data_IF_282982178425
#
_entry.id   IF_282982178425
#
_cell.length_a   1.000
_cell.length_b   1.000
_cell.length_c   1.000
_cell.angle_alpha   90.00
_cell.angle_beta   90.00
_cell.angle_gamma   90.00
#
_symmetry.space_group_name_H-M   'P 1'
#
loop_
_entity.id
_entity.type
_entity.pdbx_description
1 polymer ?
#
# COMPACT_ATOMS: atom_id res chain seq x y z
N UNK A 1 -3.57 -9.46 10.67
CA UNK A 1 -3.77 -10.20 8.80
C UNK A 1 -2.37 -10.38 8.37
N UNK A 2 -1.81 -11.71 7.42
CA UNK A 2 -0.78 -11.53 7.34
C UNK A 2 -1.03 -13.08 6.00
N UNK A 3 -0.23 -12.10 4.64
CA UNK A 3 -0.18 -13.46 3.51
C UNK A 3 0.20 -14.54 3.82
N UNK A 4 1.17 -14.69 4.59
CA UNK A 4 1.76 -16.03 4.77
C UNK A 4 1.48 -17.35 4.49
N UNK A 5 1.38 -18.27 4.16
CA UNK A 5 1.06 -19.54 4.29
C UNK A 5 2.11 -20.21 4.24
N UNK A 6 2.63 -20.81 5.32
CA UNK A 6 3.25 -21.92 5.60
C UNK A 6 3.94 -23.09 4.26
N UNK A 7 2.19 -23.88 4.17
CA UNK A 7 2.30 -24.63 3.42
C UNK A 7 2.85 -24.30 2.08
N UNK A 8 2.49 -23.40 1.62
CA UNK A 8 2.97 -22.88 0.10
C UNK A 8 3.98 -21.85 -0.02
N UNK A 9 5.07 -21.98 1.26
CA UNK A 9 5.91 -21.50 0.96
C UNK A 9 6.79 -22.28 -0.17
N UNK A 10 7.19 -23.65 0.41
CA UNK A 10 7.98 -24.05 -1.12
C UNK A 10 8.18 -23.99 -3.10
N UNK A 11 6.55 -23.37 -2.70
CA UNK A 11 6.24 -23.18 -4.17
C UNK A 11 6.69 -21.62 -4.88
N UNK A 12 6.79 -20.73 -3.60
CA UNK A 12 7.36 -19.47 -4.28
C UNK A 12 8.46 -19.31 -4.95
N UNK A 13 9.02 -18.65 -5.67
CA UNK A 13 10.02 -18.40 -6.46
C UNK A 13 11.25 -17.79 -5.08
N UNK A 14 11.07 -17.15 -4.15
CA UNK A 14 11.87 -16.70 -2.75
C UNK A 14 10.88 -16.31 -1.60
N UNK A 15 11.18 -16.62 -0.74
CA UNK A 15 11.17 -16.42 0.63
C UNK A 15 10.01 -15.36 0.82
N UNK A 16 9.08 -15.49 1.39
CA UNK A 16 8.35 -14.12 1.81
C UNK A 16 8.99 -13.17 2.03
N UNK A 17 8.75 -12.20 2.20
CA UNK A 17 9.94 -10.76 2.98
C UNK A 17 8.98 -9.82 3.14
N UNK A 18 8.03 -9.51 2.43
CA UNK A 18 7.20 -8.43 3.32
C UNK A 18 5.61 -8.83 3.53
N UNK A 19 4.44 -8.72 3.89
CA UNK A 19 3.28 -9.21 4.35
C UNK A 19 2.92 -10.45 5.39
N UNK A 20 3.92 -10.55 6.05
CA UNK A 20 4.08 -11.23 7.04
C UNK A 20 3.27 -11.04 7.95
N UNK A 21 3.27 -9.68 8.58
CA UNK A 21 2.10 -9.22 9.81
C UNK A 21 1.88 -7.74 9.41
N UNK A 22 0.81 -7.19 9.12
CA UNK A 22 0.38 -6.47 9.21
C UNK A 22 -1.03 -6.26 10.18
N UNK A 23 -1.17 -4.98 10.82
CA UNK A 23 -2.05 -4.52 11.26
C UNK A 23 -2.76 -3.34 10.91
N UNK A 24 -3.82 -2.83 10.95
CA UNK A 24 -4.35 -1.67 10.55
C UNK A 24 -5.32 -1.05 12.24
N UNK A 25 -5.52 -0.17 12.08
CA UNK A 25 -6.04 0.63 13.48
C UNK A 25 -6.20 1.91 13.27
N UNK A 26 -7.97 1.85 13.57
CA UNK A 26 -8.46 3.36 13.54
C UNK A 26 -8.22 4.84 14.72
N UNK A 27 -7.36 5.51 14.43
CA UNK A 27 -7.15 6.95 15.26
C UNK A 27 -8.10 7.97 15.30
N UNK A 28 -9.24 8.31 16.01
CA UNK A 28 -10.25 8.81 16.39
C UNK A 28 -9.31 9.99 16.86
N UNK A 29 -9.24 11.20 16.00
CA UNK A 29 -8.93 12.68 16.17
C UNK A 29 -10.32 14.28 15.93
N UNK A 30 -10.86 14.10 17.23
CA UNK A 30 -12.13 14.86 17.11
C UNK A 30 -13.18 14.60 15.91
N UNK A 31 -13.77 13.48 15.79
CA UNK A 31 -14.36 12.92 14.59
C UNK A 31 -13.92 12.74 13.36
N UNK A 32 -12.16 12.99 13.18
CA UNK A 32 -11.66 12.57 12.37
C UNK A 32 -11.36 11.55 12.25
N UNK A 33 -11.66 10.12 11.84
CA UNK A 33 -10.88 9.31 11.53
C UNK A 33 -9.82 9.07 10.76
N UNK A 34 -8.56 8.21 11.14
CA UNK A 34 -7.76 8.06 10.39
C UNK A 34 -7.05 6.76 10.32
N UNK A 35 -7.24 5.79 9.20
CA UNK A 35 -7.08 4.57 9.27
C UNK A 35 -5.55 4.09 8.72
N UNK A 36 -4.80 3.67 10.25
CA UNK A 36 -2.65 4.08 10.05
C UNK A 36 -2.66 2.43 9.95
N UNK A 37 -1.79 2.02 9.33
CA UNK A 37 -1.10 0.90 9.18
C UNK A 37 0.10 0.60 9.72
N UNK A 38 0.24 -0.18 9.95
CA UNK A 38 1.93 -0.79 10.58
C UNK A 38 2.37 -2.09 9.59
N UNK A 39 3.33 -2.27 9.41
CA UNK A 39 3.35 -3.21 8.34
C UNK A 39 5.15 -3.94 9.20
N UNK A 40 5.59 -5.08 9.04
CA UNK A 40 6.23 -5.58 9.47
C UNK A 40 6.85 -5.96 8.14
N UNK A 41 8.29 -5.92 7.70
CA UNK A 41 9.13 -6.99 6.28
C UNK A 41 10.47 -7.41 7.12
N UNK A 42 10.50 -8.61 7.00
CA UNK A 42 11.59 -9.30 7.19
C UNK A 42 12.77 -8.54 6.48
N UNK A 43 13.18 -8.70 4.90
CA UNK A 43 13.82 -8.26 3.88
C UNK A 43 13.80 -7.52 3.53
N UNK A 44 14.29 -6.45 2.94
CA UNK A 44 13.84 -5.28 2.21
C UNK A 44 15.32 -5.07 1.09
N UNK A 45 15.47 -5.08 -0.17
CA UNK A 45 16.08 -4.41 -1.10
C UNK A 45 16.05 -3.28 -1.31
N UNK A 46 16.77 -1.76 -0.91
CA UNK A 46 16.54 -0.57 -0.61
C UNK A 46 16.45 0.14 -2.31
N UNK A 47 17.25 -0.76 -2.90
CA UNK A 47 16.61 -0.08 -4.76
C UNK A 47 15.60 -0.35 -5.31
N UNK A 48 15.24 -1.57 -5.28
CA UNK A 48 14.31 -2.43 -6.03
C UNK A 48 12.73 -2.72 -5.23
N UNK A 49 13.03 -3.31 -4.23
CA UNK A 49 12.27 -3.71 -3.68
C UNK A 49 11.33 -2.98 -2.66
N UNK A 50 11.81 -2.07 -1.35
CA UNK A 50 11.23 -1.46 -0.58
C UNK A 50 10.23 -0.36 -1.50
N UNK A 51 10.65 0.60 -2.22
CA UNK A 51 9.75 1.72 -3.07
C UNK A 51 8.61 0.81 -3.22
N UNK A 52 8.32 -0.42 -4.18
CA UNK A 52 7.48 -0.84 -4.43
C UNK A 52 6.46 -1.24 -3.42
N UNK A 53 7.26 -1.63 -2.17
CA UNK A 53 6.56 -2.30 -0.99
C UNK A 53 5.54 -1.13 -0.20
N UNK A 54 6.48 0.21 0.11
CA UNK A 54 5.77 1.41 0.59
C UNK A 54 4.50 1.62 -0.49
N UNK A 55 4.31 1.28 -2.14
CA UNK A 55 3.39 1.94 -2.54
C UNK A 55 2.41 1.07 -2.47
N UNK A 56 2.30 -0.29 -2.51
CA UNK A 56 1.41 -1.00 -2.52
C UNK A 56 0.58 -1.24 -1.66
N UNK A 57 1.42 -0.94 -0.08
CA UNK A 57 0.77 -0.60 1.06
C UNK A 57 -0.12 0.15 1.36
N UNK A 58 0.71 1.77 0.77
CA UNK A 58 -0.07 2.58 0.78
C UNK A 58 -1.43 2.99 -0.38
N UNK A 59 -1.34 1.67 -0.94
CA UNK A 59 -2.82 1.62 -1.94
C UNK A 59 -3.38 1.39 -1.32
N UNK A 60 -2.71 0.21 -0.67
CA UNK A 60 -3.85 -0.62 0.19
C UNK A 60 -4.86 0.09 1.05
N UNK A 61 -3.98 0.77 1.80
CA UNK A 61 -4.47 1.65 2.90
C UNK A 61 -5.87 2.51 1.99
N UNK A 62 -5.50 3.23 0.72
CA UNK A 62 -6.16 3.62 0.22
C UNK A 62 -7.69 3.17 -0.38
N UNK A 63 -7.20 1.99 -0.91
CA UNK A 63 -8.23 0.77 -1.31
C UNK A 63 -9.35 0.35 0.11
N UNK A 64 -8.79 0.49 1.29
CA UNK A 64 -9.53 0.19 2.31
C UNK A 64 -10.48 1.32 3.08
N UNK A 65 -10.03 2.42 2.86
CA UNK A 65 -10.70 3.97 3.50
C UNK A 65 -11.77 3.88 2.20
N UNK A 66 -11.41 3.67 0.61
CA UNK A 66 -12.26 3.46 -0.23
C UNK A 66 -13.68 2.88 0.08
N UNK A 67 -13.37 1.66 0.39
CA UNK A 67 -14.43 0.62 0.35
C UNK A 67 -14.89 1.26 1.94
N UNK A 68 -14.40 1.16 3.38
CA UNK A 68 -14.95 1.58 4.34
C UNK A 68 -16.08 2.82 4.19
N UNK A 69 -15.80 3.98 3.46
CA UNK A 69 -16.44 5.14 2.85
C UNK A 69 -17.83 4.46 2.04
N UNK A 70 -17.32 4.40 0.87
CA UNK A 70 -18.74 3.42 -0.03
C UNK A 70 -19.66 2.84 0.60
N UNK A 71 -18.81 1.81 1.89
CA UNK A 71 -20.06 0.93 2.73
C UNK A 71 -21.14 1.46 3.41
N UNK A 72 -20.68 2.66 4.05
CA UNK A 72 -21.28 3.78 5.17
C UNK A 72 -20.51 3.81 5.90
N UNK A 73 -19.56 4.27 6.06
CA UNK A 73 -17.93 4.99 6.83
C UNK A 73 -18.41 4.13 8.15
N UNK A 74 -17.74 4.96 9.25
CA UNK A 74 -17.46 4.61 10.48
C UNK A 74 -18.80 5.21 11.47
N UNK A 75 -19.24 4.02 11.92
CA UNK A 75 -20.38 4.58 12.61
C UNK A 75 -19.96 4.80 14.40
N UNK A 76 -20.02 6.25 14.80
CA UNK A 76 -19.58 6.12 16.32
C UNK A 76 -20.66 7.51 16.76
N UNK A 77 -21.14 7.07 17.85
CA UNK A 77 -22.15 7.97 18.39
C UNK A 77 -23.28 7.77 17.73
N UNK A 78 -23.96 6.96 17.30
CA UNK A 78 -25.13 6.74 16.18
C UNK A 78 -25.12 7.43 14.74
N UNK A 79 -23.74 8.55 13.90
CA UNK A 79 -23.36 8.66 13.36
C UNK A 79 -22.16 8.08 12.47
N UNK A 80 -22.65 8.65 10.87
CA UNK A 80 -21.51 7.89 10.38
C UNK A 80 -20.27 8.76 9.68
N UNK A 81 -19.47 7.95 9.80
CA UNK A 81 -18.04 9.50 9.77
C UNK A 81 -17.01 8.57 8.18
N UNK A 82 -16.90 9.61 7.53
CA UNK A 82 -15.64 9.11 6.75
C UNK A 82 -14.35 8.46 7.29
N UNK A 83 -13.70 7.75 7.02
CA UNK A 83 -12.50 7.46 7.48
C UNK A 83 -11.15 7.70 6.11
N UNK A 84 -10.04 8.60 6.55
CA UNK A 84 -9.38 9.14 5.56
C UNK A 84 -8.14 8.03 6.06
N UNK A 85 -7.29 8.09 4.52
CA UNK A 85 -5.66 7.55 5.02
C UNK A 85 -5.33 8.35 5.61
N UNK A 86 -4.40 7.31 7.23
CA UNK A 86 -3.42 7.81 7.80
C UNK A 86 -1.93 7.18 7.92
N UNK A 87 -1.47 7.32 8.62
CA UNK A 87 0.26 7.10 8.44
C UNK A 87 0.32 5.52 7.96
N UNK A 88 1.09 5.44 7.09
CA UNK A 88 1.98 3.57 6.88
C UNK A 88 3.21 4.32 7.15
N UNK A 89 3.23 2.63 8.71
CA UNK A 89 4.57 2.57 9.12
C UNK A 89 4.99 1.29 8.54
N UNK A 90 6.41 1.06 8.56
CA UNK A 90 7.10 -0.17 7.90
C UNK A 90 8.36 -0.37 8.63
N UNK A 91 8.40 -1.53 9.50
CA UNK A 91 9.44 -2.20 10.24
C UNK A 91 10.13 -2.81 10.09
N UNK A 92 11.42 -2.90 9.26
CA UNK A 92 12.29 -3.54 8.58
C UNK A 92 13.57 -4.67 9.16
N UNK A 93 13.51 -5.58 9.38
CA UNK A 93 14.45 -6.16 10.12
C UNK A 93 15.83 -6.19 9.63
N UNK A 94 15.91 -6.25 8.21
CA UNK A 94 17.20 -6.23 7.20
C UNK A 94 17.04 -5.26 6.11
N UNK A 95 17.68 -4.46 6.26
CA UNK A 95 17.64 -3.49 4.65
C UNK A 95 19.02 -4.00 4.32
N UNK A 96 19.09 -3.73 3.15
CA UNK A 96 20.34 -4.29 1.91
C UNK A 96 20.39 -3.54 0.66
N UNK A 97 21.39 -3.56 0.38
CA UNK A 97 21.65 -2.72 -1.20
C UNK A 97 22.47 -4.12 -1.66
N UNK A 98 22.01 -3.97 -3.05
CA UNK A 98 23.08 -5.41 -3.56
C UNK A 98 24.04 -4.36 -4.38
N UNK A 99 25.30 -5.52 -4.19
CA UNK A 99 26.93 -4.43 -4.78
C UNK A 99 26.48 -4.19 -6.38
N UNK A 100 25.50 -4.59 -7.12
CA UNK A 100 25.33 -4.71 -8.68
C UNK A 100 24.24 -3.33 -8.91
N UNK A 101 23.58 -2.58 -7.56
CA UNK A 101 22.70 -1.31 -7.56
C UNK A 101 23.75 -0.51 -7.24
N UNK A 102 24.62 -0.39 -6.94
CA UNK A 102 25.24 0.62 -6.01
C UNK A 102 25.75 2.12 -6.94
N UNK A 103 25.68 1.60 -8.11
CA UNK A 103 26.30 2.76 -9.26
C UNK A 103 24.39 3.60 -9.67
N UNK A 104 23.86 2.74 -9.60
CA UNK A 104 22.25 3.06 -9.72
C UNK A 104 21.27 4.19 -8.77
N UNK A 105 22.10 3.30 -7.19
CA UNK A 105 21.36 4.52 -6.31
C UNK A 105 22.13 5.53 -6.41
N UNK A 106 23.34 5.50 -6.23
CA UNK A 106 24.23 6.96 -6.39
C UNK A 106 23.75 7.47 -7.18
N UNK A 107 23.56 7.38 -8.84
CA UNK A 107 22.36 8.47 -9.37
C UNK A 107 21.07 8.50 -8.91
N UNK A 108 20.29 7.74 -8.47
CA UNK A 108 19.43 8.07 -7.45
C UNK A 108 19.04 8.99 -6.40
N UNK A 109 19.68 9.34 -5.82
CA UNK A 109 20.24 9.95 -4.23
C UNK A 109 20.98 11.48 -5.08
N UNK A 110 21.51 11.67 -6.29
CA UNK A 110 21.75 13.05 -6.70
C UNK A 110 20.55 13.43 -7.00
N UNK A 111 19.65 12.89 -7.37
CA UNK A 111 18.13 13.41 -8.01
C UNK A 111 17.26 14.56 -6.99
N UNK A 112 16.97 15.25 -7.25
CA UNK A 112 16.16 16.28 -6.26
C UNK A 112 14.67 15.54 -6.71
N UNK A 113 13.94 15.54 -5.74
CA UNK A 113 12.66 14.74 -5.59
C UNK A 113 11.84 16.31 -6.01
N UNK A 114 10.49 15.32 -6.91
CA UNK A 114 9.42 15.93 -7.27
C UNK A 114 8.35 16.38 -6.02
N UNK A 115 7.07 16.57 -6.31
CA UNK A 115 6.05 16.91 -5.63
C UNK A 115 5.71 15.67 -5.60
N UNK A 116 5.55 15.35 -4.43
CA UNK A 116 4.23 13.94 -4.61
C UNK A 116 2.73 13.73 -4.87
N UNK A 117 2.51 12.84 -5.93
CA UNK A 117 1.38 12.90 -7.02
C UNK A 117 0.44 12.41 -5.48
N UNK A 118 -0.96 12.58 -5.78
CA UNK A 118 -2.41 11.89 -5.38
C UNK A 118 -2.69 11.03 -6.03
N UNK A 119 -3.22 9.80 -5.45
CA UNK A 119 -4.12 8.72 -5.95
C UNK A 119 -5.80 9.26 -5.57
N UNK A 120 -6.03 9.05 -6.64
CA UNK A 120 -7.56 8.96 -6.74
C UNK A 120 -8.11 7.54 -6.85
N UNK A 121 -9.41 7.28 -6.38
CA UNK A 121 -10.04 6.44 -6.62
C UNK A 121 -11.44 6.36 -6.99
N UNK A 122 -11.42 6.35 -8.45
CA UNK A 122 -12.74 6.61 -9.44
C UNK A 122 -13.83 5.32 -9.44
N UNK A 123 -13.99 4.70 -8.25
CA UNK A 123 -14.48 3.37 -8.05
C UNK A 123 -15.73 3.91 -6.77
N UNK A 124 -16.91 3.87 -6.98
CA UNK A 124 -18.06 3.56 -5.75
C UNK A 124 -19.18 2.48 -5.86
N UNK A 125 -19.07 1.85 -4.55
CA UNK A 125 -20.02 0.35 -4.56
C UNK A 125 -21.32 1.33 -4.64
N UNK A 126 -22.01 0.33 -5.63
CA UNK A 126 -23.15 0.65 -5.96
C UNK A 126 -23.76 -0.55 -5.40
N UNK A 127 -24.89 -0.25 -4.42
CA UNK A 127 -25.74 -1.64 -4.02
C UNK A 127 -25.59 -2.14 -2.74
N UNK A 128 -24.61 -1.67 -1.89
CA UNK A 128 -24.11 -2.54 -0.86
C UNK A 128 -25.15 -3.23 0.29
N UNK A 129 -26.93 -2.83 -0.74
CA UNK A 129 -27.63 -3.95 0.29
C UNK A 129 -27.87 -4.99 -0.02
N UNK A 130 -27.14 -5.58 -1.01
CA UNK A 130 -27.59 -7.03 -1.77
C UNK A 130 -26.72 -7.83 -1.66
N UNK A 131 -26.51 -9.19 -1.00
CA UNK A 131 -26.00 -10.34 -0.48
C UNK A 131 -25.00 -10.64 -1.47
N UNK A 132 -25.30 -10.29 -2.68
CA UNK A 132 -24.24 -10.14 -4.09
C UNK A 132 -23.06 -9.26 -4.07
N UNK A 133 -22.17 -10.14 -4.69
CA UNK A 133 -20.67 -9.55 -4.81
C UNK A 133 -20.52 -8.30 -4.94
N UNK A 134 -21.55 -7.54 -6.13
CA UNK A 134 -21.50 -6.53 -6.45
C UNK A 134 -21.01 -5.28 -5.89
N UNK A 135 -20.19 -4.83 -5.43
CA UNK A 135 -19.45 -3.82 -4.23
C UNK A 135 -18.59 -4.02 -3.52
N UNK A 136 -17.74 -5.50 -3.64
CA UNK A 136 -16.68 -5.91 -3.19
C UNK A 136 -15.39 -5.22 -3.82
N UNK A 137 -14.14 -4.87 -2.43
CA UNK A 137 -12.97 -4.27 -2.93
C UNK A 137 -12.38 -5.48 -4.23
N UNK A 138 -12.68 -6.52 -3.85
CA UNK A 138 -12.06 -7.28 -5.36
C UNK A 138 -13.01 -7.14 -6.87
N UNK A 139 -13.63 -6.01 -7.04
CA UNK A 139 -14.15 -5.59 -8.75
C UNK A 139 -13.67 -4.22 -8.48
N UNK A 140 -12.68 -3.38 -7.99
CA UNK A 140 -11.93 -2.31 -8.47
C UNK A 140 -11.13 -3.07 -9.10
N UNK A 141 -10.30 -2.46 -10.52
CA UNK A 141 -9.93 -2.18 -11.77
C UNK A 141 -8.86 -1.47 -11.28
N UNK A 142 -8.16 -1.36 -12.43
CA UNK A 142 -6.61 -1.05 -12.77
C UNK A 142 -7.36 0.55 -13.39
N UNK A 143 -8.16 0.73 -14.43
CA UNK A 143 -8.44 1.71 -15.00
C UNK A 143 -9.38 3.20 -13.73
N UNK A 144 -10.04 1.93 -12.87
CA UNK A 144 -10.68 3.05 -11.60
C UNK A 144 -9.47 3.39 -10.65
N UNK A 145 -7.71 3.62 -10.81
CA UNK A 145 -7.38 3.92 -10.21
C UNK A 145 -6.51 5.02 -11.41
N UNK A 146 -6.14 6.46 -10.53
CA UNK A 146 -5.98 7.52 -11.11
C UNK A 146 -4.60 7.82 -10.48
N UNK A 147 -3.43 8.42 -10.69
CA UNK A 147 -2.46 8.77 -10.19
C UNK A 147 -2.21 10.42 -10.79
N UNK A 148 -2.52 11.49 -9.86
CA UNK A 148 -2.47 12.78 -10.50
C UNK A 148 -1.32 13.52 -9.82
N UNK A 149 -0.60 14.67 -10.82
CA UNK A 149 0.53 15.15 -10.86
C UNK A 149 2.00 14.31 -10.46
N UNK A 150 1.49 13.51 -11.40
CA UNK A 150 2.83 12.50 -11.05
C UNK A 150 4.05 12.75 -12.27
N UNK A 151 4.99 13.03 -11.60
CA UNK A 151 6.59 13.32 -12.32
C UNK A 151 7.58 12.54 -12.04
N UNK A 152 8.36 11.81 -12.89
CA UNK A 152 9.48 11.15 -12.85
C UNK A 152 10.69 11.52 -13.79
N UNK A 153 12.01 11.33 -12.65
CA UNK A 153 12.99 10.95 -13.64
C UNK A 153 12.51 9.74 -14.85
N UNK A 154 13.95 9.89 -16.07
CA UNK A 154 14.23 8.33 -16.53
C UNK A 154 14.09 7.39 -15.68
N UNK A 155 14.00 6.29 -15.97
CA UNK A 155 14.12 4.77 -15.27
C UNK A 155 15.77 5.00 -15.52
N UNK A 156 16.34 4.41 -14.21
CA UNK A 156 17.52 3.66 -14.00
C UNK A 156 17.26 2.38 -13.80
N UNK A 157 17.61 1.84 -15.00
CA UNK A 157 17.86 0.00 -15.37
C UNK A 157 18.53 -0.37 -14.19
N UNK A 158 18.38 -1.60 -13.33
CA UNK A 158 18.93 -2.56 -12.61
C UNK A 158 18.72 -4.15 -12.59
N UNK A 159 18.97 -4.70 -13.13
CA UNK A 159 18.61 -5.95 -12.52
C UNK A 159 18.06 -6.57 -11.40
N UNK A 160 17.34 -7.60 -11.08
CA UNK A 160 16.65 -8.40 -10.55
C UNK A 160 17.62 -9.22 -9.87
N UNK A 161 17.76 -9.21 -8.61
CA UNK A 161 18.73 -10.47 -8.19
C UNK A 161 18.04 -11.16 -6.93
N UNK A 162 18.21 -12.35 -7.19
CA UNK A 162 17.51 -13.57 -6.66
C UNK A 162 18.12 -14.32 -5.88
#
# INVERSE_FOLDING_TARGET
MTSYNPAQAKFGVLYPCHGISIQFYVEDNNSNFNLNCLMNQRSGDAFLGIPFNISSYALLVYMLCNHINCTGGIIHNQQNYKINPGKLMMIFCDIHIYEQHIDAVNKQIERIPYNFPQLRINYEIKNFNNTNEEGSINNLEFKDLEIINYNSYDSIKAQMIA
#
